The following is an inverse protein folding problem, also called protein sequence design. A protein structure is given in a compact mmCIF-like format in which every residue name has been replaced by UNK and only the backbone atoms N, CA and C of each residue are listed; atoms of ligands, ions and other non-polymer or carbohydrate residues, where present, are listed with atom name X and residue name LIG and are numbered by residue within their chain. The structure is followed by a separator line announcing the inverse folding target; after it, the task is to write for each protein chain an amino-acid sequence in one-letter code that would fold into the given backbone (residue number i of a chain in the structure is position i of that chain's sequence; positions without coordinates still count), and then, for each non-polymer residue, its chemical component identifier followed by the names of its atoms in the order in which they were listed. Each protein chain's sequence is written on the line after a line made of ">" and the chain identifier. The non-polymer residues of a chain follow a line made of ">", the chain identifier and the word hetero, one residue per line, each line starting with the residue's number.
data_IF_865572586984
#
_entry.id   IF_865572586984
#
_cell.length_a   1.000
_cell.length_b   1.000
_cell.length_c   1.000
_cell.angle_alpha   90.00
_cell.angle_beta   90.00
_cell.angle_gamma   90.00
#
_symmetry.space_group_name_H-M   'P 1'
#
loop_
_entity.id
_entity.type
_entity.pdbx_description
1 polymer ?
#
# COMPACT_ATOMS: atom_id res chain seq x y z
N UNK A 1 -9.92 3.28 4.06
CA UNK A 1 -9.28 2.37 4.69
C UNK A 1 -9.81 1.21 4.45
N UNK A 2 -10.38 0.21 3.76
CA UNK A 2 -10.86 -0.68 3.26
C UNK A 2 -9.62 -1.55 2.99
N UNK A 3 -9.36 -0.78 1.52
CA UNK A 3 -8.21 -1.20 0.65
C UNK A 3 -6.87 -0.65 1.09
N UNK A 4 -6.67 -0.53 1.99
CA UNK A 4 -5.52 -0.16 2.58
C UNK A 4 -5.08 -1.51 3.66
N UNK A 5 -5.95 -1.70 4.27
CA UNK A 5 -6.54 -3.10 5.04
C UNK A 5 -6.64 -4.48 4.31
N UNK A 6 -6.88 -4.52 3.07
CA UNK A 6 -6.80 -5.78 2.36
C UNK A 6 -5.70 -5.77 1.61
N UNK A 7 -5.06 -4.46 1.42
CA UNK A 7 -2.96 -4.42 1.12
C UNK A 7 -2.33 -5.01 1.84
N UNK A 8 -2.59 -4.78 3.33
CA UNK A 8 -1.51 -5.67 4.15
C UNK A 8 -2.20 -6.95 4.58
N UNK A 9 -3.18 -7.22 4.28
CA UNK A 9 -3.61 -8.89 4.63
C UNK A 9 -3.17 -9.24 3.36
N UNK A 10 -2.89 -9.10 2.50
CA UNK A 10 -2.29 -9.30 1.06
C UNK A 10 -0.68 -9.73 1.15
N UNK A 11 -0.29 -8.67 1.92
CA UNK A 11 1.41 -8.25 2.41
C UNK A 11 1.68 -9.83 3.18
N UNK A 12 0.76 -9.74 4.23
CA UNK A 12 0.74 -10.81 5.05
C UNK A 12 0.58 -12.14 4.91
N UNK A 13 -0.41 -12.42 4.10
CA UNK A 13 -0.84 -13.65 3.71
C UNK A 13 -0.95 -14.34 2.18
N UNK A 14 -0.74 -13.57 1.51
CA UNK A 14 -0.21 -13.89 -0.39
C UNK A 14 0.32 -12.39 -0.72
N UNK A 15 1.97 -12.39 -0.14
CA UNK A 15 2.81 -11.20 -0.84
C UNK A 15 2.66 -11.90 -2.34
N UNK A 16 2.45 -12.90 -3.28
CA UNK A 16 2.51 -12.72 -4.43
C UNK A 16 1.56 -12.03 -5.20
N UNK A 17 0.24 -12.05 -4.29
CA UNK A 17 -0.74 -11.10 -5.12
C UNK A 17 -0.81 -9.52 -5.18
N UNK A 18 0.15 -9.23 -3.47
CA UNK A 18 -0.15 -7.64 -3.30
C UNK A 18 0.36 -6.80 -4.56
N UNK A 19 1.57 -7.20 -5.36
CA UNK A 19 1.52 -5.77 -6.43
C UNK A 19 0.29 -5.63 -7.55
N UNK A 20 -0.08 -7.01 -7.41
CA UNK A 20 -0.89 -6.78 -8.64
C UNK A 20 -2.07 -5.89 -8.42
N UNK A 21 -2.43 -6.62 -6.98
CA UNK A 21 -4.00 -6.03 -5.90
C UNK A 21 -3.44 -4.14 -5.94
N UNK A 22 -1.88 -3.89 -6.03
CA UNK A 22 -1.93 -2.42 -5.39
C UNK A 22 -1.67 -1.83 -7.15
N UNK A 23 -1.39 -2.52 -7.96
CA UNK A 23 -1.36 -1.84 -9.42
C UNK A 23 -3.00 -1.62 -9.88
N UNK A 24 -3.57 -2.81 -9.66
CA UNK A 24 -5.23 -2.51 -9.78
C UNK A 24 -6.20 -1.66 -9.11
N UNK A 25 -5.72 -1.83 -7.73
CA UNK A 25 -6.31 -0.87 -6.97
C UNK A 25 -6.04 1.07 -7.12
N UNK A 26 -4.43 1.15 -7.75
CA UNK A 26 -4.61 2.07 -8.25
C UNK A 26 -4.95 2.47 -9.65
N UNK A 27 -5.28 1.96 -10.48
CA UNK A 27 -5.58 1.65 -11.85
C UNK A 27 -7.32 2.54 -11.59
N UNK A 28 -7.95 1.51 -10.92
CA UNK A 28 -9.35 1.60 -10.73
C UNK A 28 -9.69 2.82 -9.86
N UNK A 29 -8.69 3.36 -9.08
CA UNK A 29 -8.90 4.68 -8.63
C UNK A 29 -9.01 5.99 -9.32
N UNK A 30 -7.36 6.18 -9.81
CA UNK A 30 -7.12 6.76 -10.87
C UNK A 30 -7.46 6.90 -12.15
N UNK A 31 -7.28 6.21 -12.92
CA UNK A 31 -8.11 5.96 -14.54
C UNK A 31 -8.90 5.44 -14.27
N UNK A 32 -9.73 5.11 -13.68
CA UNK A 32 -10.94 4.24 -14.00
C UNK A 32 -12.41 5.07 -13.43
N UNK A 33 -12.33 6.40 -12.50
CA UNK A 33 -12.64 6.59 -11.09
C UNK A 33 -13.35 5.94 -10.33
N UNK A 34 -13.55 4.59 -10.23
CA UNK A 34 -14.24 3.71 -9.26
C UNK A 34 -13.90 3.81 -7.68
N UNK A 35 -14.74 4.20 -7.20
CA UNK A 35 -14.48 4.47 -5.50
C UNK A 35 -14.43 2.94 -4.62
N UNK A 36 -12.55 3.24 -4.59
CA UNK A 36 -11.99 1.95 -3.89
C UNK A 36 -12.35 1.89 -2.50
N UNK A 37 -13.14 2.54 -1.66
CA UNK A 37 -13.91 2.29 -0.23
C UNK A 37 -14.96 2.30 -0.43
N UNK A 38 -15.77 1.82 -1.74
CA UNK A 38 -16.40 1.26 -1.78
C UNK A 38 -16.46 -0.44 -1.51
N UNK A 39 -17.12 -1.33 -0.88
CA UNK A 39 -16.91 -2.95 -0.70
C UNK A 39 -17.10 -4.09 -1.81
N UNK A 40 -17.90 -3.44 -2.64
CA UNK A 40 -18.39 -3.93 -3.96
C UNK A 40 -17.47 -3.77 -5.45
N UNK A 41 -16.83 -2.65 -5.31
CA UNK A 41 -16.31 -1.99 -5.83
C UNK A 41 -14.38 -2.43 -5.73
N UNK A 42 -14.01 -2.63 -4.16
CA UNK A 42 -12.72 -3.69 -3.77
C UNK A 42 -12.95 -5.22 -3.94
N UNK A 43 -14.25 -5.58 -3.80
CA UNK A 43 -14.19 -7.13 -3.79
C UNK A 43 -13.82 -7.65 -5.41
N UNK A 44 -14.20 -6.27 -6.47
CA UNK A 44 -14.00 -6.52 -7.56
C UNK A 44 -12.92 -6.83 -8.19
N UNK A 45 -11.91 -5.69 -7.44
CA UNK A 45 -10.41 -5.23 -7.51
C UNK A 45 -9.57 -6.60 -6.99
N UNK A 46 -9.90 -6.93 -5.95
CA UNK A 46 -9.15 -8.47 -5.19
C UNK A 46 -9.72 -9.64 -5.83
N UNK A 47 -11.11 -10.06 -6.77
CA UNK A 47 -10.59 -10.78 -7.38
C UNK A 47 -10.32 -10.96 -9.13
N UNK A 48 -10.24 -9.60 -9.69
CA UNK A 48 -9.39 -9.05 -10.77
C UNK A 48 -8.27 -9.81 -10.40
N UNK A 49 -7.75 -9.35 -9.33
CA UNK A 49 -6.23 -9.65 -8.52
C UNK A 49 -5.84 -11.02 -8.33
N UNK A 50 -7.04 -12.23 -8.83
CA UNK A 50 -6.53 -13.27 -8.54
C UNK A 50 -6.78 -14.07 -6.97
N UNK A 51 -7.21 -12.61 -6.19
CA UNK A 51 -7.50 -13.08 -4.61
C UNK A 51 -8.82 -13.42 -4.44
N UNK A 52 -8.93 -14.25 -3.06
CA UNK A 52 -9.89 -14.65 -2.54
C UNK A 52 -11.17 -13.72 -1.95
N UNK A 53 -11.11 -12.90 -3.00
CA UNK A 53 -12.09 -11.71 -1.89
C UNK A 53 -12.92 -11.84 -0.80
N UNK A 54 -13.62 -12.81 -0.39
CA UNK A 54 -14.21 -12.48 0.62
C UNK A 54 -13.49 -13.16 2.19
N UNK A 55 -12.34 -13.52 1.99
CA UNK A 55 -11.21 -14.11 2.65
C UNK A 55 -10.76 -12.93 3.08
N UNK A 56 -10.19 -12.10 2.21
CA UNK A 56 -9.30 -10.74 2.33
C UNK A 56 -10.19 -9.95 3.04
N UNK A 57 -11.83 -9.82 2.39
CA UNK A 57 -12.50 -8.72 3.38
C UNK A 57 -12.45 -9.39 4.79
N UNK A 58 -12.88 -10.29 4.81
CA UNK A 58 -13.19 -10.78 6.21
C UNK A 58 -12.21 -10.61 6.99
N UNK A 59 -10.87 -11.21 6.87
CA UNK A 59 -9.76 -10.67 7.41
C UNK A 59 -9.30 -9.38 7.80
N UNK A 60 -9.96 -8.32 6.56
CA UNK A 60 -9.14 -7.17 6.93
C UNK A 60 -10.48 -6.03 8.02
N UNK A 61 -11.45 -7.20 7.57
CA UNK A 61 -12.43 -6.56 8.85
C UNK A 61 -12.19 -6.43 10.45
N UNK A 62 -11.15 -8.04 10.93
CA UNK A 62 -11.08 -8.19 11.73
C UNK A 62 -10.29 -6.59 12.41
N UNK A 63 -10.56 -6.99 14.08
CA UNK A 63 -9.63 -6.02 14.39
C UNK A 63 -8.06 -6.04 15.15
N UNK A 64 -7.83 -7.00 14.96
CA UNK A 64 -6.22 -7.09 15.30
C UNK A 64 -5.59 -6.73 13.76
N UNK A 65 -6.29 -6.59 12.81
CA UNK A 65 -5.95 -6.27 11.07
C UNK A 65 -5.75 -4.33 11.14
N UNK A 66 -7.14 -3.97 11.66
CA UNK A 66 -7.17 -2.37 12.05
C UNK A 66 -6.17 -1.87 12.99
N UNK A 67 -5.93 -2.78 14.18
CA UNK A 67 -5.03 -2.22 14.93
C UNK A 67 -3.43 -2.33 14.27
N UNK A 68 -2.93 -3.32 13.31
CA UNK A 68 -1.89 -3.46 12.54
C UNK A 68 -1.51 -2.19 11.64
N UNK A 69 -2.97 -1.73 11.35
CA UNK A 69 -2.61 -1.02 10.31
C UNK A 69 -2.35 0.38 10.98
N UNK A 70 -3.48 0.68 12.26
CA UNK A 70 -2.80 1.61 13.07
C UNK A 70 -1.59 1.55 13.66
N UNK A 71 -0.67 0.83 13.53
CA UNK A 71 0.88 0.39 14.69
C UNK A 71 1.33 0.32 13.14
N UNK A 72 1.12 0.33 11.99
CA UNK A 72 2.28 0.62 11.51
C UNK A 72 2.18 2.28 10.63
N UNK A 73 0.91 2.73 10.55
CA UNK A 73 0.75 4.29 10.69
C UNK A 73 1.98 5.03 11.63
N UNK A 74 1.53 4.73 12.94
CA UNK A 74 1.70 4.96 13.89
C UNK A 74 3.68 5.08 13.89
N UNK A 75 4.07 3.81 13.71
CA UNK A 75 5.51 3.87 13.34
C UNK A 75 5.90 4.24 11.92
N UNK A 76 5.34 4.60 11.17
CA UNK A 76 5.69 5.63 9.72
C UNK A 76 6.09 6.86 10.01
N UNK A 77 4.88 7.47 11.35
CA UNK A 77 5.05 9.10 11.53
C UNK A 77 6.48 8.98 12.49
N UNK A 78 6.44 7.93 13.67
CA UNK A 78 7.50 8.07 14.14
C UNK A 78 9.29 7.78 13.67
N UNK A 79 9.20 7.61 12.80
CA UNK A 79 10.04 7.35 11.65
C UNK A 79 9.87 9.17 10.89
N UNK A 80 9.16 9.93 11.21
CA UNK A 80 8.85 11.13 10.24
C UNK A 80 8.68 11.33 8.73
N UNK A 81 7.89 10.10 8.39
CA UNK A 81 7.15 10.03 7.49
C UNK A 81 6.17 11.21 7.48
N UNK A 82 5.82 11.91 6.44
CA UNK A 82 4.68 12.85 5.85
C UNK A 82 4.10 12.72 4.80
N UNK A 83 3.40 12.90 4.28
CA UNK A 83 2.43 13.44 2.87
C UNK A 83 2.85 11.68 2.06
N UNK A 84 2.92 11.53 0.52
CA UNK A 84 2.94 10.74 -0.33
C UNK A 84 3.27 10.71 -1.63
N UNK A 85 4.25 10.21 -2.47
CA UNK A 85 4.64 9.00 -2.08
C UNK A 85 5.94 9.84 -1.04
N UNK A 86 6.33 8.55 -0.17
CA UNK A 86 7.80 8.83 0.51
C UNK A 86 8.54 7.31 0.69
N UNK A 87 9.97 7.47 0.41
CA UNK A 87 10.90 6.75 0.36
C UNK A 87 11.89 7.11 1.38
N UNK A 88 12.47 5.64 1.93
CA UNK A 88 13.59 5.21 3.19
C UNK A 88 14.17 4.52 2.37
N UNK A 89 15.33 4.69 2.08
CA UNK A 89 16.65 4.28 1.80
C UNK A 89 18.19 4.37 2.53
N UNK A 90 18.52 3.08 3.52
CA UNK A 90 19.42 3.08 4.42
C UNK A 90 19.39 4.15 5.42
N UNK A 91 18.13 4.56 5.58
CA UNK A 91 17.96 6.22 6.68
C UNK A 91 17.96 7.23 6.05
N UNK A 92 18.05 7.19 4.78
CA UNK A 92 17.67 8.44 3.94
C UNK A 92 15.97 8.78 3.65
N UNK A 93 15.96 9.51 3.98
CA UNK A 93 14.34 10.18 3.75
C UNK A 93 14.22 11.01 2.13
N UNK A 94 13.70 10.29 1.06
CA UNK A 94 13.11 10.93 -0.04
C UNK A 94 11.77 11.21 0.17
N UNK A 95 11.30 12.40 -0.15
CA UNK A 95 9.77 12.54 -0.34
C UNK A 95 9.33 13.49 -1.47
N UNK A 96 8.50 12.68 -2.68
CA UNK A 96 7.92 13.03 -3.29
C UNK A 96 8.29 11.95 -4.88
N UNK A 97 7.33 11.60 -5.61
CA UNK A 97 7.49 11.48 -6.74
C UNK A 97 8.50 11.85 -7.75
N UNK A 98 9.31 13.28 -7.88
CA UNK A 98 10.12 14.03 -8.53
C UNK A 98 11.80 13.87 -7.61
N UNK A 99 11.55 12.88 -6.26
CA UNK A 99 12.91 12.75 -5.68
C UNK A 99 12.83 11.65 -6.79
N UNK A 100 12.76 10.01 -7.05
CA UNK A 100 13.23 8.78 -7.50
C UNK A 100 14.49 9.15 -8.36
N UNK A 101 14.89 10.25 -9.44
CA UNK A 101 16.21 10.19 -9.64
C UNK A 101 17.31 10.81 -8.94
N UNK A 102 16.98 11.52 -7.17
CA UNK A 102 18.18 11.39 -6.59
C UNK A 102 18.19 10.60 -6.05
N UNK A 103 17.16 9.67 -5.63
CA UNK A 103 17.43 8.07 -5.08
C UNK A 103 17.84 6.82 -5.79
N UNK A 104 17.55 7.26 -7.08
CA UNK A 104 18.52 6.11 -8.01
C UNK A 104 20.07 6.96 -7.99
N UNK A 105 20.57 8.02 -7.80
CA UNK A 105 21.83 8.81 -7.42
C UNK A 105 22.39 8.03 -6.39
N UNK A 106 21.54 8.18 -5.27
CA UNK A 106 22.02 7.32 -3.95
C UNK A 106 22.01 6.13 -3.38
N UNK A 107 21.47 5.38 -4.36
CA UNK A 107 21.89 4.17 -3.90
C UNK A 107 22.84 3.18 -5.00
N UNK A 108 23.19 4.37 -6.20
CA UNK A 108 24.73 4.04 -7.31
C UNK A 108 25.81 4.49 -6.68
N UNK A 109 25.96 5.63 -5.82
CA UNK A 109 27.15 5.89 -5.15
C UNK A 109 27.04 6.58 -3.38
N UNK A 110 26.11 6.47 -2.88
CA UNK A 110 25.86 6.32 -1.43
C UNK A 110 25.21 8.40 -1.50
N UNK A 111 25.76 8.55 -0.53
CA UNK A 111 25.53 10.40 -0.12
C UNK A 111 26.55 10.98 -0.82
N UNK A 112 26.14 12.17 -1.64
CA UNK A 112 26.93 13.15 -1.68
C UNK A 112 27.02 12.58 -3.48
#
# INVERSE_FOLDING_TARGET
>A
MHAARACLVLQSERPDLAPEFIHRAFRAYFAEGRNISDIEVLRRVLQESGAQASAVLEAAARSDTKERLKSAIDESIARGVFGAPYFIVDGEPFWGNDRLAQMERWLASGPF
#
